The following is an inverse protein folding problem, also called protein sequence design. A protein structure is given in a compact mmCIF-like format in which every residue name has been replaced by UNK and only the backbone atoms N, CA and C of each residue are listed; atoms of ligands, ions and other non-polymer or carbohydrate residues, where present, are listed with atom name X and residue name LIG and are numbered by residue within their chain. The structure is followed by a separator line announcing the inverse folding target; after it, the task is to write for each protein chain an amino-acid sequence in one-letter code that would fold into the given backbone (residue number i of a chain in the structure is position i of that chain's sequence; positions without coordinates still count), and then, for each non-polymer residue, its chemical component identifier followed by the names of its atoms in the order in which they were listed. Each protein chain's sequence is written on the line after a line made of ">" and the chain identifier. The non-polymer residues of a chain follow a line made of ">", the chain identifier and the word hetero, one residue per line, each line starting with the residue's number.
data_IF_478414459945
#
_entry.id   IF_478414459945
#
_cell.length_a   1.000
_cell.length_b   1.000
_cell.length_c   1.000
_cell.angle_alpha   90.00
_cell.angle_beta   90.00
_cell.angle_gamma   90.00
#
_symmetry.space_group_name_H-M   'P 1'
#
loop_
_entity.id
_entity.type
_entity.pdbx_description
1 polymer ?
#
# COMPACT_ATOMS: atom_id res chain seq x y z
N UNK A 1 16.80 -1.06 26.20
CA UNK A 1 15.04 -1.89 26.25
C UNK A 1 14.44 -0.87 25.20
N UNK A 2 13.67 0.53 25.48
CA UNK A 2 13.09 1.39 24.41
C UNK A 2 13.80 1.47 22.99
N UNK A 3 14.83 2.45 23.20
CA UNK A 3 15.67 2.03 22.47
C UNK A 3 15.88 1.06 21.14
N UNK A 4 16.25 0.01 21.59
CA UNK A 4 16.23 -1.31 20.97
C UNK A 4 14.79 -1.72 19.93
N UNK A 5 13.74 -1.28 21.31
CA UNK A 5 11.90 -1.90 20.14
C UNK A 5 12.29 -0.83 19.12
N UNK A 6 12.62 0.82 19.77
CA UNK A 6 12.35 1.54 18.48
C UNK A 6 13.15 0.84 17.27
N UNK A 7 14.09 0.95 17.04
CA UNK A 7 15.05 0.14 16.08
C UNK A 7 14.72 -1.05 15.11
N UNK A 8 14.08 -1.82 16.00
CA UNK A 8 13.42 -2.99 15.46
C UNK A 8 12.60 -2.33 14.95
N UNK A 9 11.27 -1.59 15.39
CA UNK A 9 9.87 -1.50 14.77
C UNK A 9 10.99 -0.51 13.33
N UNK A 10 11.54 0.04 13.19
CA UNK A 10 12.24 1.50 12.42
C UNK A 10 12.53 0.03 11.07
N UNK A 11 13.16 -1.20 11.75
CA UNK A 11 14.01 -1.88 10.77
C UNK A 11 12.64 -2.92 9.48
N UNK A 12 11.85 -3.17 10.81
CA UNK A 12 10.38 -3.75 10.04
C UNK A 12 9.86 -2.82 9.36
N UNK A 13 9.68 -1.82 9.54
CA UNK A 13 8.85 -0.65 8.68
C UNK A 13 9.66 -0.53 7.30
N UNK A 14 11.00 -0.11 7.28
CA UNK A 14 11.79 -0.51 6.47
C UNK A 14 11.74 -1.73 5.61
N UNK A 15 11.64 -2.77 6.24
CA UNK A 15 11.63 -3.94 5.12
C UNK A 15 10.47 -4.30 4.97
N UNK A 16 9.51 -3.69 5.21
CA UNK A 16 7.34 -4.15 4.88
C UNK A 16 7.86 -3.05 3.47
N UNK A 17 8.03 -1.89 3.49
CA UNK A 17 8.47 -0.89 2.40
C UNK A 17 9.17 -1.11 1.49
N UNK A 18 10.10 -2.05 1.32
CA UNK A 18 10.70 -2.40 0.31
C UNK A 18 9.84 -3.28 -0.64
N UNK A 19 9.40 -4.44 0.06
CA UNK A 19 8.96 -5.77 -0.07
C UNK A 19 7.20 -5.07 -0.92
N UNK A 20 6.61 -4.00 -0.19
CA UNK A 20 5.75 -2.84 -0.78
C UNK A 20 6.39 -2.81 -2.11
N UNK A 21 6.98 -1.95 -2.19
CA UNK A 21 7.82 -1.24 -3.61
C UNK A 21 8.34 -2.06 -4.58
N UNK A 22 8.27 -3.52 -4.24
CA UNK A 22 9.43 -4.59 -5.47
C UNK A 22 7.61 -5.28 -5.65
N UNK A 23 6.30 -5.52 -5.16
CA UNK A 23 5.06 -5.89 -5.57
C UNK A 23 4.84 -5.09 -6.49
N UNK A 24 4.64 -3.81 -5.56
CA UNK A 24 4.19 -2.53 -6.52
C UNK A 24 4.74 -2.81 -7.99
N UNK A 25 5.95 -2.46 -8.12
CA UNK A 25 6.89 -3.21 -9.71
C UNK A 25 6.23 -3.91 -10.15
N UNK A 26 6.16 -5.09 -9.16
CA UNK A 26 6.23 -6.34 -9.90
C UNK A 26 4.59 -6.30 -10.66
N UNK A 27 3.31 -5.61 -10.15
CA UNK A 27 2.32 -5.35 -10.45
C UNK A 27 2.35 -4.53 -11.55
N UNK A 28 2.62 -3.44 -11.50
CA UNK A 28 3.05 -2.44 -13.01
C UNK A 28 3.27 -3.41 -14.33
N UNK A 29 4.65 -3.92 -13.43
CA UNK A 29 5.05 -4.32 -14.91
C UNK A 29 4.63 -5.62 -15.35
N UNK A 30 3.54 -6.61 -14.83
CA UNK A 30 2.97 -7.54 -15.14
C UNK A 30 1.75 -6.93 -15.91
N UNK A 31 1.08 -5.40 -15.57
CA UNK A 31 0.23 -4.90 -16.38
C UNK A 31 0.24 -4.29 -17.35
N UNK A 32 1.90 -3.81 -17.53
CA UNK A 32 1.85 -3.44 -18.87
C UNK A 32 2.08 -4.64 -20.43
N UNK A 33 2.72 -5.78 -19.11
CA UNK A 33 3.20 -7.13 -20.25
C UNK A 33 1.92 -7.67 -20.75
N UNK A 34 0.64 -7.43 -20.19
CA UNK A 34 -0.43 -8.01 -20.65
C UNK A 34 -1.22 -7.69 -22.10
N UNK A 35 -1.18 -8.34 -22.94
CA UNK A 35 -1.57 -7.57 -24.38
C UNK A 35 -3.11 -7.99 -25.20
N UNK A 36 -3.63 -8.78 -23.72
CA UNK A 36 -5.10 -8.58 -23.91
C UNK A 36 -5.77 -6.88 -23.58
N UNK A 37 -5.36 -6.16 -23.21
CA UNK A 37 -5.74 -4.96 -22.14
C UNK A 37 -5.46 -4.00 -23.26
N UNK A 38 -6.44 -2.76 -23.63
CA UNK A 38 -6.76 -2.06 -24.24
C UNK A 38 -5.66 -0.85 -22.99
N UNK A 39 -4.99 0.24 -23.70
CA UNK A 39 -4.07 1.22 -23.11
C UNK A 39 -5.16 1.99 -21.87
N UNK A 40 -6.27 2.38 -22.10
CA UNK A 40 -7.28 3.01 -21.05
C UNK A 40 -7.46 2.33 -20.17
N UNK A 41 -7.51 1.23 -19.97
CA UNK A 41 -7.95 -0.02 -18.74
C UNK A 41 -6.97 -0.48 -18.05
N UNK A 42 -5.52 -0.27 -18.77
CA UNK A 42 -4.11 -0.01 -18.32
C UNK A 42 -4.11 0.83 -17.38
N UNK A 43 -3.93 1.99 -17.73
CA UNK A 43 -4.29 3.22 -17.22
C UNK A 43 -5.11 3.19 -15.75
N UNK A 44 -6.34 3.01 -16.02
CA UNK A 44 -7.54 2.53 -14.38
C UNK A 44 -6.79 2.28 -13.67
N UNK A 45 -6.16 0.71 -14.12
CA UNK A 45 -5.23 -0.54 -12.97
C UNK A 45 -4.19 0.23 -12.54
N UNK A 46 -3.69 0.61 -12.99
CA UNK A 46 -2.55 1.82 -12.59
C UNK A 46 -2.92 2.54 -11.46
N UNK A 47 -3.73 3.55 -11.85
CA UNK A 47 -4.57 4.23 -10.68
C UNK A 47 -5.06 3.54 -9.44
N UNK A 48 -5.55 2.57 -9.37
CA UNK A 48 -6.01 1.66 -8.20
C UNK A 48 -4.72 1.37 -8.07
N UNK A 49 -3.88 0.44 -8.29
CA UNK A 49 -3.09 -0.25 -7.92
C UNK A 49 -2.04 1.19 -6.75
N UNK A 50 -1.69 2.84 -7.36
CA UNK A 50 -1.51 3.72 -6.68
C UNK A 50 -2.32 4.00 -5.85
N UNK A 51 -3.47 3.68 -5.12
CA UNK A 51 -4.55 4.97 -4.86
C UNK A 51 -5.39 3.84 -3.81
N UNK A 52 -5.01 2.16 -3.77
CA UNK A 52 -5.42 1.39 -3.01
C UNK A 52 -5.13 1.39 -1.64
N UNK A 53 -3.71 1.61 -1.32
CA UNK A 53 -3.00 1.60 0.02
C UNK A 53 -3.47 2.89 0.66
N UNK A 54 -3.38 4.22 -0.17
CA UNK A 54 -3.88 5.26 0.50
C UNK A 54 -5.76 5.53 0.72
N UNK A 55 -6.51 4.85 0.02
CA UNK A 55 -7.38 4.81 0.30
C UNK A 55 -7.81 3.35 1.77
N UNK A 56 -7.28 2.61 1.83
CA UNK A 56 -6.89 1.48 2.95
C UNK A 56 -6.64 2.48 4.30
N UNK A 57 -5.51 2.98 3.71
CA UNK A 57 -5.38 3.57 5.69
C UNK A 57 -6.02 4.80 5.33
N UNK A 58 -7.11 5.33 4.49
CA UNK A 58 -8.20 6.45 4.81
C UNK A 58 -8.82 5.52 6.05
N UNK A 59 -9.23 4.94 5.67
CA UNK A 59 -10.77 3.90 6.16
C UNK A 59 -10.14 3.44 7.62
N UNK A 60 -9.25 3.08 7.40
CA UNK A 60 -8.16 2.18 9.08
C UNK A 60 -8.57 3.64 9.54
N UNK A 61 -8.38 4.70 9.62
CA UNK A 61 -8.54 6.29 10.40
C UNK A 61 -9.50 6.44 10.76
N UNK A 62 -10.30 6.14 9.72
CA UNK A 62 -12.23 6.96 9.73
C UNK A 62 -12.67 5.73 10.74
N UNK A 63 -11.97 4.59 10.39
CA UNK A 63 -13.34 3.30 11.86
C UNK A 63 -12.74 3.64 12.77
N UNK A 64 -11.67 3.56 13.00
CA UNK A 64 -10.11 3.81 13.92
C UNK A 64 -11.12 4.93 15.16
N UNK A 65 -11.27 6.22 14.13
CA UNK A 65 -11.96 7.48 14.72
C UNK A 65 -13.21 7.04 15.67
N UNK A 66 -13.80 6.62 14.67
CA UNK A 66 -15.24 6.19 14.66
C UNK A 66 -15.66 5.59 15.89
N UNK A 67 -14.79 4.83 15.81
CA UNK A 67 -14.84 3.52 17.23
C UNK A 67 -14.15 4.22 19.10
N UNK A 68 -13.76 5.02 18.66
CA UNK A 68 -12.82 5.58 19.88
C UNK A 68 -13.91 7.04 20.29
N UNK A 69 -14.61 7.19 18.85
CA UNK A 69 -15.74 8.20 19.59
C UNK A 69 -16.90 7.84 20.53
N UNK A 70 -17.64 6.39 20.09
CA UNK A 70 -18.78 5.40 21.22
C UNK A 70 -18.66 4.69 21.97
N UNK A 71 -17.07 4.97 23.16
CA UNK A 71 -16.49 4.45 23.84
C UNK A 71 -16.25 5.62 24.75
#
# INVERSE_FOLDING_TARGET
>A
MLADLSNTLMNIFLVLGLVWLVVLIAAIVSLYRRTDMLMPVKLFWAIILLVAPVIGLLFYVVVTTKKRRLR
#
